data_IF_065297660168
#
_entry.id   IF_065297660168
#
_cell.length_a   1.000
_cell.length_b   1.000
_cell.length_c   1.000
_cell.angle_alpha   90.00
_cell.angle_beta   90.00
_cell.angle_gamma   90.00
#
_symmetry.space_group_name_H-M   'P 1'
#
loop_
_entity.id
_entity.type
_entity.pdbx_description
1 polymer ?
#
# COMPACT_ATOMS: atom_id res chain seq x y z
N UNK A 1 -14.50 -5.20 -14.88
CA UNK A 1 -13.98 -4.67 -13.73
C UNK A 1 -12.71 -5.41 -13.63
N UNK A 2 -11.41 -4.79 -13.40
CA UNK A 2 -10.14 -6.16 -13.63
C UNK A 2 -9.82 -5.43 -12.50
N UNK A 3 -10.06 -5.28 -11.25
CA UNK A 3 -8.97 -5.40 -9.82
C UNK A 3 -8.06 -6.06 -9.96
N UNK A 4 -7.10 -5.82 -10.83
CA UNK A 4 -5.92 -6.78 -11.25
C UNK A 4 -4.94 -5.76 -9.43
N UNK A 5 -4.40 -6.49 -8.90
CA UNK A 5 -3.67 -6.25 -7.72
C UNK A 5 -2.29 -5.74 -8.35
N UNK A 6 -2.16 -4.50 -8.88
CA UNK A 6 -0.80 -3.83 -9.59
C UNK A 6 0.37 -3.97 -8.80
N UNK A 7 0.29 -3.59 -7.24
CA UNK A 7 1.38 -3.44 -6.32
C UNK A 7 1.48 -4.56 -4.73
N UNK A 8 2.33 -5.60 -4.94
CA UNK A 8 2.33 -6.23 -3.70
C UNK A 8 3.56 -6.04 -2.97
N UNK A 9 3.44 -6.00 -1.90
CA UNK A 9 4.55 -6.51 -1.42
C UNK A 9 5.25 -8.08 -1.10
N UNK A 10 6.11 -8.34 -1.61
CA UNK A 10 6.26 -10.21 -1.70
C UNK A 10 6.79 -10.26 -0.43
N UNK A 11 7.81 -9.26 -0.07
CA UNK A 11 8.58 -9.58 0.78
C UNK A 11 8.38 -9.96 2.16
N UNK A 12 6.90 -9.15 2.41
CA UNK A 12 5.74 -9.44 3.79
C UNK A 12 5.77 -10.54 3.54
N UNK A 13 4.81 -11.37 2.23
CA UNK A 13 4.61 -13.01 2.60
C UNK A 13 5.36 -13.82 3.15
N UNK A 14 6.89 -13.12 2.71
CA UNK A 14 8.07 -14.26 3.23
C UNK A 14 8.09 -14.33 4.54
N UNK A 15 8.66 -13.23 5.21
CA UNK A 15 8.98 -12.89 6.00
C UNK A 15 7.95 -12.75 7.27
N UNK A 16 6.77 -12.62 6.69
CA UNK A 16 5.88 -12.82 7.82
C UNK A 16 4.47 -13.86 7.81
N UNK A 17 3.76 -14.30 8.70
CA UNK A 17 2.45 -14.56 8.83
C UNK A 17 1.35 -13.93 8.91
N UNK A 18 0.56 -13.85 8.03
CA UNK A 18 -0.64 -12.72 7.46
C UNK A 18 -1.92 -13.89 8.45
N UNK A 19 -2.07 -13.48 9.77
CA UNK A 19 -3.03 -13.73 10.68
C UNK A 19 -4.57 -13.31 10.10
N UNK A 20 -4.40 -12.00 9.64
CA UNK A 20 -5.85 -11.36 9.32
C UNK A 20 -5.31 -10.37 8.19
N UNK A 21 -6.53 -10.21 7.57
CA UNK A 21 -6.33 -9.20 6.21
C UNK A 21 -7.12 -8.22 6.28
N UNK A 22 -6.76 -6.71 6.88
CA UNK A 22 -7.78 -5.63 6.73
C UNK A 22 -7.89 -5.37 5.18
N UNK A 23 -9.08 -4.35 5.03
CA UNK A 23 -9.11 -3.69 3.72
C UNK A 23 -9.70 -2.04 4.14
N UNK A 24 -8.83 -1.13 3.43
CA UNK A 24 -8.90 0.54 4.33
C UNK A 24 -8.82 1.28 2.51
N UNK A 25 -9.50 2.22 2.48
CA UNK A 25 -9.37 3.14 1.69
C UNK A 25 -7.73 3.78 1.93
N UNK A 26 -6.86 4.30 1.20
CA UNK A 26 -6.52 5.28 1.07
C UNK A 26 -6.64 6.51 0.76
N UNK A 27 -7.03 7.54 0.83
CA UNK A 27 -6.53 9.15 0.54
C UNK A 27 -5.57 9.24 -0.13
N UNK A 28 -5.39 9.49 -1.57
CA UNK A 28 -4.38 9.66 -2.60
C UNK A 28 -4.54 11.11 -3.26
N UNK A 29 -3.58 11.81 -3.78
CA UNK A 29 -3.37 12.84 -4.45
C UNK A 29 -4.01 12.75 -5.94
N UNK A 30 -3.72 13.76 -6.89
CA UNK A 30 -3.64 13.69 -8.62
C UNK A 30 -2.81 12.98 -8.91
N UNK A 31 -1.71 13.79 -8.92
CA UNK A 31 -0.58 12.67 -9.17
C UNK A 31 -0.26 11.23 -8.88
N UNK A 32 -0.46 11.28 -7.77
CA UNK A 32 -0.26 9.67 -6.99
C UNK A 32 -1.00 8.27 -7.64
N UNK A 33 -1.89 8.85 -8.50
CA UNK A 33 -3.01 8.23 -8.88
C UNK A 33 -2.72 7.77 -10.47
N UNK A 34 -1.87 8.43 -10.94
CA UNK A 34 -1.27 8.22 -12.10
C UNK A 34 -0.03 7.33 -12.14
N UNK A 35 0.61 7.38 -11.28
CA UNK A 35 1.94 6.78 -11.47
C UNK A 35 1.34 5.19 -10.49
N UNK A 36 0.29 4.97 -9.49
CA UNK A 36 -0.03 3.76 -8.88
C UNK A 36 -1.24 3.11 -9.79
N UNK A 37 -1.11 3.54 -10.68
CA UNK A 37 -2.48 3.56 -12.33
C UNK A 37 -1.38 2.71 -13.21
N UNK A 38 0.28 2.99 -13.43
CA UNK A 38 1.53 2.67 -13.91
C UNK A 38 2.36 1.50 -12.92
N UNK A 39 1.53 1.17 -11.83
CA UNK A 39 2.08 0.27 -11.26
C UNK A 39 3.67 1.12 -10.44
N UNK A 40 3.84 2.07 -10.33
CA UNK A 40 4.75 3.01 -10.20
C UNK A 40 5.42 2.91 -8.24
N UNK A 41 4.52 2.06 -7.71
CA UNK A 41 4.58 2.33 -6.22
C UNK A 41 5.34 1.49 -5.88
N UNK A 42 6.08 1.54 -4.68
CA UNK A 42 6.99 0.44 -3.65
C UNK A 42 6.51 0.56 -2.06
N UNK A 43 6.53 -0.54 -2.17
CA UNK A 43 5.67 -0.81 -0.76
C UNK A 43 6.97 -1.62 0.25
N UNK A 44 8.61 -0.79 -0.18
CA UNK A 44 9.34 -2.01 0.47
C UNK A 44 9.43 -1.30 1.88
N UNK A 45 9.30 -1.85 3.01
CA UNK A 45 9.77 -1.56 4.24
C UNK A 45 8.43 -0.53 4.81
N UNK A 46 7.69 -0.54 3.76
CA UNK A 46 6.49 -0.12 4.52
C UNK A 46 5.38 -0.28 5.19
N UNK A 47 5.17 0.19 6.45
CA UNK A 47 3.84 -0.28 7.40
C UNK A 47 3.00 0.36 7.64
N UNK A 48 2.00 0.07 8.48
CA UNK A 48 0.80 0.25 8.63
C UNK A 48 0.99 0.71 10.21
N UNK A 49 0.23 2.08 10.81
CA UNK A 49 0.33 1.89 12.05
C UNK A 49 -1.26 2.63 12.60
N UNK A 50 -2.05 2.46 13.64
CA UNK A 50 -2.98 2.90 13.96
C UNK A 50 -2.40 4.25 14.93
N UNK A 51 -3.37 5.51 14.55
CA UNK A 51 -2.82 6.97 15.26
C UNK A 51 -4.46 7.73 15.50
N UNK A 52 -5.08 7.70 16.53
CA UNK A 52 -6.04 8.45 17.05
C UNK A 52 -7.37 7.83 15.73
N UNK A 53 -7.65 6.58 16.00
CA UNK A 53 -8.46 6.20 15.07
C UNK A 53 -8.41 5.60 13.87
N UNK A 54 -7.60 6.30 13.26
CA UNK A 54 -7.04 6.29 11.59
C UNK A 54 -5.71 5.44 11.36
N UNK A 55 -5.94 4.92 10.32
CA UNK A 55 -5.00 3.86 9.50
C UNK A 55 -4.29 4.65 9.35
N UNK A 56 -2.61 4.85 9.16
CA UNK A 56 -1.28 5.88 8.29
C UNK A 56 -0.68 4.30 7.92
N UNK A 57 -0.51 4.50 6.36
CA UNK A 57 0.57 4.04 5.97
C UNK A 57 2.10 5.12 6.20
N UNK A 58 3.10 4.76 6.56
CA UNK A 58 4.65 4.71 6.51
C UNK A 58 5.35 4.15 5.74
N UNK A 59 6.68 4.82 5.14
CA UNK A 59 7.81 4.09 4.50
C UNK A 59 7.48 3.72 2.84
N UNK A 60 5.64 4.33 2.79
CA UNK A 60 5.30 3.57 1.07
C UNK A 60 5.92 4.92 0.37
N UNK A 61 6.44 4.26 -1.21
CA UNK A 61 7.50 5.60 -1.84
C UNK A 61 6.64 5.36 -3.09
N UNK A 62 5.88 6.48 -3.50
CA UNK A 62 5.16 6.33 -4.72
C UNK A 62 6.14 7.37 -5.72
N UNK A 63 6.44 6.97 -6.77
CA UNK A 63 6.92 7.41 -7.81
C UNK A 63 6.00 8.88 -8.58
N UNK A 64 6.84 9.62 -8.68
CA UNK A 64 5.88 11.12 -9.94
C UNK A 64 5.99 10.79 -10.95
#
# INVERSE_FOLDING_TARGET
>A
MNNKVNIENRRAKFDYQFLEKLVAGLVLTGTEIKSIREGKAALVDSYCYFRNNELFIKNMHIAE
#
